data_IF_128479533228
#
_entry.id   IF_128479533228
#
_cell.length_a   1.000
_cell.length_b   1.000
_cell.length_c   1.000
_cell.angle_alpha   90.00
_cell.angle_beta   90.00
_cell.angle_gamma   90.00
#
_symmetry.space_group_name_H-M   'P 1'
#
loop_
_entity.id
_entity.type
_entity.pdbx_description
1 polymer ?
#
# COMPACT_ATOMS: atom_id res chain seq x y z
N UNK A 1 49.09 -5.19 -21.41
CA UNK A 1 50.56 -5.27 -20.42
C UNK A 1 50.36 -6.42 -19.74
N UNK A 2 50.69 -7.75 -19.89
CA UNK A 2 50.31 -8.84 -19.11
C UNK A 2 51.36 -9.47 -18.04
N UNK A 3 50.83 -9.30 -17.12
CA UNK A 3 52.22 -9.74 -15.79
C UNK A 3 52.23 -11.47 -15.29
N UNK A 4 53.87 -11.41 -15.65
CA UNK A 4 54.60 -12.92 -15.03
C UNK A 4 53.78 -13.37 -13.83
N UNK A 5 53.35 -14.72 -13.48
CA UNK A 5 52.82 -15.18 -12.44
C UNK A 5 53.87 -14.71 -10.80
N UNK A 6 55.12 -14.42 -11.35
CA UNK A 6 56.22 -13.99 -9.83
C UNK A 6 56.38 -12.57 -9.36
N UNK A 7 55.37 -12.03 -9.44
CA UNK A 7 55.49 -10.80 -9.32
C UNK A 7 55.42 -10.11 -7.82
N UNK A 8 55.88 -9.93 -7.33
CA UNK A 8 55.47 -9.66 -5.31
C UNK A 8 54.23 -8.54 -5.11
N UNK A 9 53.69 -9.18 -4.10
CA UNK A 9 52.52 -8.49 -3.79
C UNK A 9 52.51 -6.56 -3.69
N UNK A 10 53.91 -6.26 -3.60
CA UNK A 10 53.88 -4.56 -3.94
C UNK A 10 53.62 -3.78 -5.24
N UNK A 11 53.38 -4.47 -6.21
CA UNK A 11 53.17 -4.18 -7.80
C UNK A 11 51.67 -3.19 -7.83
N UNK A 12 51.62 -2.28 -8.54
CA UNK A 12 50.81 -1.61 -8.73
C UNK A 12 49.42 -2.03 -9.05
N UNK A 13 49.63 -2.95 -9.59
CA UNK A 13 48.45 -3.94 -9.71
C UNK A 13 47.53 -4.77 -8.77
N UNK A 14 48.96 -5.02 -7.96
CA UNK A 14 47.91 -5.93 -6.45
C UNK A 14 47.70 -4.86 -5.69
N UNK A 15 48.38 -3.29 -5.45
CA UNK A 15 47.62 -2.41 -4.78
C UNK A 15 46.30 -1.82 -5.40
N UNK A 16 45.76 -1.81 -6.20
CA UNK A 16 44.86 -1.44 -6.97
C UNK A 16 43.90 -2.31 -6.55
N UNK A 17 44.53 -4.11 -6.72
CA UNK A 17 43.29 -4.57 -6.77
C UNK A 17 42.91 -4.70 -4.74
N UNK A 18 43.60 -5.09 -3.84
CA UNK A 18 43.41 -4.38 -2.77
C UNK A 18 42.38 -3.11 -2.34
N UNK A 19 43.18 -2.02 -3.13
CA UNK A 19 42.27 -0.97 -2.57
C UNK A 19 40.62 -0.96 -3.40
N UNK A 20 40.54 -2.04 -4.41
CA UNK A 20 39.04 -2.61 -4.75
C UNK A 20 38.62 -3.11 -3.58
N UNK A 21 38.98 -4.32 -3.00
CA UNK A 21 38.31 -5.18 -1.78
C UNK A 21 38.39 -4.28 -1.05
N UNK A 22 39.20 -3.30 -0.56
CA UNK A 22 38.98 -2.42 0.72
C UNK A 22 37.22 -1.38 0.28
N UNK A 23 37.45 -1.27 -0.99
CA UNK A 23 36.46 -0.25 -1.19
C UNK A 23 34.98 -1.33 -1.09
N UNK A 24 35.20 -2.34 -1.63
CA UNK A 24 34.15 -3.08 -1.32
C UNK A 24 33.51 -3.31 -0.16
N UNK A 25 34.43 -3.87 1.00
CA UNK A 25 34.25 -4.23 1.69
C UNK A 25 33.67 -2.59 2.79
N UNK A 26 34.39 -1.85 2.29
CA UNK A 26 33.62 -0.41 2.88
C UNK A 26 32.06 -0.10 3.04
N UNK A 27 32.30 -0.36 1.70
CA UNK A 27 30.88 -0.09 0.83
C UNK A 27 29.77 -1.40 1.48
N UNK A 28 30.05 -2.57 1.70
CA UNK A 28 29.25 -3.63 2.19
C UNK A 28 29.19 -3.21 3.88
N UNK A 29 29.87 -2.56 4.73
CA UNK A 29 29.72 -2.18 6.06
C UNK A 29 29.16 -0.81 6.18
N UNK A 30 28.77 -0.09 5.13
CA UNK A 30 28.19 1.32 4.92
C UNK A 30 26.89 1.18 4.37
N UNK A 31 26.42 0.33 3.57
CA UNK A 31 25.24 0.24 3.16
C UNK A 31 24.78 -1.32 3.53
N UNK A 32 25.18 -2.48 3.83
CA UNK A 32 24.86 -3.38 4.15
C UNK A 32 24.78 -4.00 2.59
N UNK A 33 24.41 -5.42 2.20
CA UNK A 33 24.18 -6.29 1.49
C UNK A 33 23.18 -6.23 0.32
N UNK A 34 22.01 -5.00 0.93
CA UNK A 34 20.80 -4.75 -0.01
C UNK A 34 20.90 -3.31 -0.15
N UNK A 35 21.19 -2.37 -0.16
CA UNK A 35 20.72 -0.84 0.32
C UNK A 35 19.26 -0.86 0.19
N UNK A 36 18.34 -0.65 0.97
CA UNK A 36 17.12 0.35 0.48
C UNK A 36 17.26 1.80 0.84
N UNK A 37 16.90 2.56 -0.05
CA UNK A 37 16.64 4.16 0.49
C UNK A 37 15.26 4.66 0.44
N UNK A 38 13.88 3.62 0.35
CA UNK A 38 13.11 4.11 0.20
C UNK A 38 12.24 4.71 1.57
N UNK A 39 12.78 4.17 2.91
CA UNK A 39 12.34 4.95 3.90
C UNK A 39 13.22 5.41 4.31
N UNK A 40 12.85 6.84 5.63
CA UNK A 40 13.68 7.17 6.15
C UNK A 40 14.73 6.71 7.44
N UNK A 41 14.51 5.46 7.82
CA UNK A 41 14.66 5.02 8.86
C UNK A 41 15.78 4.08 8.05
N UNK A 42 15.84 3.67 6.94
CA UNK A 42 16.95 3.16 5.98
C UNK A 42 18.19 3.67 5.94
N UNK A 43 17.50 4.92 5.54
CA UNK A 43 18.60 6.20 5.43
C UNK A 43 19.18 6.38 6.56
N UNK A 44 18.45 6.24 7.37
CA UNK A 44 18.97 6.90 8.95
C UNK A 44 20.07 5.67 9.57
N UNK A 45 20.16 4.33 9.22
CA UNK A 45 20.70 3.48 9.67
C UNK A 45 21.88 3.40 8.91
N UNK A 46 22.43 3.98 7.63
CA UNK A 46 23.83 4.16 6.73
C UNK A 46 24.23 5.82 6.97
N UNK A 47 23.63 6.35 7.81
CA UNK A 47 24.09 7.80 8.09
C UNK A 47 24.51 7.12 9.84
N UNK A 48 24.09 6.29 10.54
CA UNK A 48 24.24 5.69 11.97
C UNK A 48 25.82 4.84 11.53
N UNK A 49 25.63 3.87 10.68
CA UNK A 49 26.70 3.46 10.10
C UNK A 49 27.98 4.03 9.51
N UNK A 50 27.75 5.35 9.06
CA UNK A 50 28.63 6.41 8.57
C UNK A 50 29.45 7.26 9.71
N UNK A 51 28.48 7.26 10.77
CA UNK A 51 29.44 8.10 12.13
C UNK A 51 30.21 7.20 12.52
N UNK A 52 29.85 5.91 12.91
CA UNK A 52 30.38 4.84 13.57
C UNK A 52 32.28 4.61 12.51
N UNK A 53 32.14 4.52 11.70
CA UNK A 53 33.23 4.78 10.47
C UNK A 53 33.99 5.60 10.62
N UNK A 54 33.64 7.13 10.68
CA UNK A 54 33.96 9.20 10.98
C UNK A 54 35.15 8.05 12.04
N UNK A 55 33.84 7.50 13.22
CA UNK A 55 34.79 7.84 14.63
C UNK A 55 36.21 6.36 14.60
N UNK A 56 36.01 5.60 13.57
CA UNK A 56 37.00 4.76 13.86
C UNK A 56 38.16 4.76 12.73
N UNK A 57 38.06 6.17 11.81
CA UNK A 57 38.64 6.27 11.01
C UNK A 57 38.88 5.99 9.81
N UNK A 58 37.78 4.71 10.05
CA UNK A 58 37.71 3.35 8.66
C UNK A 58 37.00 4.46 7.28
N UNK A 59 37.23 5.54 7.38
CA UNK A 59 36.80 6.61 5.65
C UNK A 59 37.49 7.64 6.12
N UNK A 60 37.80 8.18 4.69
CA UNK A 60 38.13 9.42 4.14
C UNK A 60 37.06 10.43 4.45
N UNK A 61 37.66 11.44 5.06
CA UNK A 61 36.82 12.44 5.26
C UNK A 61 36.02 12.92 4.61
N UNK A 62 36.27 13.05 3.56
CA UNK A 62 36.20 13.34 1.73
C UNK A 62 34.95 12.54 1.55
N UNK A 63 35.12 11.49 1.26
CA UNK A 63 34.07 9.76 1.43
C UNK A 63 32.76 10.61 1.87
N UNK A 64 33.09 10.53 3.46
CA UNK A 64 31.93 10.71 4.37
C UNK A 64 31.36 11.70 4.05
N UNK A 65 31.81 12.79 3.69
CA UNK A 65 30.98 14.05 3.90
C UNK A 65 29.98 13.88 2.15
N UNK A 66 30.68 13.34 0.89
CA UNK A 66 29.78 13.08 -0.02
C UNK A 66 28.36 11.66 0.10
N UNK A 67 28.88 10.82 1.10
CA UNK A 67 27.69 10.07 1.60
C UNK A 67 26.75 10.80 2.42
N UNK A 68 27.16 11.51 3.49
CA UNK A 68 26.22 12.66 3.98
C UNK A 68 25.74 13.14 2.80
N UNK A 69 25.57 14.15 2.25
CA UNK A 69 25.18 14.86 1.29
C UNK A 69 24.23 14.15 0.50
N UNK A 70 24.96 12.81 -0.24
CA UNK A 70 23.90 12.12 -1.05
C UNK A 70 22.68 11.19 -0.24
N UNK A 71 22.93 11.21 1.48
CA UNK A 71 22.10 10.52 2.10
C UNK A 71 20.85 11.73 2.52
N UNK A 72 21.42 12.92 2.41
CA UNK A 72 20.67 14.22 3.09
C UNK A 72 19.53 14.43 1.86
N UNK A 73 20.03 14.24 0.59
CA UNK A 73 19.39 14.13 -0.89
C UNK A 73 18.27 13.44 -1.06
N UNK A 74 18.53 12.29 -0.45
CA UNK A 74 17.72 11.49 -0.45
C UNK A 74 16.23 11.49 0.52
N UNK A 75 16.67 11.83 1.73
CA UNK A 75 15.69 12.13 2.47
C UNK A 75 14.77 13.84 2.19
N UNK A 76 15.56 14.38 1.41
CA UNK A 76 14.51 15.88 1.22
C UNK A 76 13.22 15.13 -0.37
N UNK A 77 14.19 14.49 -1.06
CA UNK A 77 13.45 14.51 -1.99
C UNK A 77 12.52 12.93 -1.32
N UNK A 78 12.29 12.15 -0.27
CA UNK A 78 11.78 11.06 0.60
C UNK A 78 10.25 11.66 0.37
N UNK A 79 9.64 12.80 0.89
CA UNK A 79 8.28 13.33 0.53
C UNK A 79 7.75 13.29 -0.99
N UNK A 80 8.13 13.36 -1.71
CA UNK A 80 7.85 13.83 -3.17
C UNK A 80 7.92 12.19 -3.63
N UNK A 81 8.87 11.66 -3.88
CA UNK A 81 9.01 10.30 -4.50
C UNK A 81 7.80 9.40 -3.42
N UNK A 82 7.63 9.76 -2.18
CA UNK A 82 6.41 8.56 -1.26
C UNK A 82 4.91 9.02 -2.22
N UNK A 83 4.78 10.64 -2.73
CA UNK A 83 3.56 11.70 -3.06
C UNK A 83 3.87 10.81 -5.00
N UNK A 84 4.46 10.79 -5.42
CA UNK A 84 4.56 9.97 -7.29
C UNK A 84 4.30 8.40 -6.80
N UNK A 85 4.20 7.50 -5.75
CA UNK A 85 4.09 6.47 -5.96
C UNK A 85 3.09 6.21 -5.58
N UNK A 86 2.56 6.87 -4.45
CA UNK A 86 0.75 7.30 -4.49
C UNK A 86 -0.16 7.50 -5.33
N UNK A 87 0.32 8.70 -6.43
CA UNK A 87 -0.53 9.34 -7.51
C UNK A 87 -0.19 8.04 -8.28
N UNK A 88 0.78 7.35 -8.61
CA UNK A 88 0.69 6.18 -9.64
C UNK A 88 0.17 5.11 -9.46
N UNK A 89 -0.11 4.84 -7.86
CA UNK A 89 -0.88 3.82 -7.60
C UNK A 89 -2.21 4.44 -7.85
N UNK A 90 -2.34 5.55 -7.47
CA UNK A 90 -4.20 5.81 -7.50
C UNK A 90 -4.77 6.22 -9.10
N UNK A 91 -3.74 5.93 -9.90
CA UNK A 91 -3.81 6.61 -11.18
C UNK A 91 -4.09 4.77 -11.90
N UNK A 92 -3.19 3.92 -10.78
CA UNK A 92 -3.70 2.71 -11.61
C UNK A 92 -4.96 1.57 -11.11
N UNK A 93 -5.17 2.19 -10.51
CA UNK A 93 -6.78 2.25 -9.34
C UNK A 93 -7.18 2.38 -10.18
N UNK A 94 -7.45 4.20 -10.59
CA UNK A 94 -8.22 4.63 -11.36
C UNK A 94 -8.54 4.26 -13.04
N UNK A 95 -7.83 3.82 -13.10
CA UNK A 95 -7.14 2.64 -14.72
C UNK A 95 -8.16 1.62 -14.77
N UNK A 96 -7.83 0.47 -13.63
CA UNK A 96 -8.26 -0.19 -13.91
C UNK A 96 -10.01 -0.15 -13.51
N UNK A 97 -10.44 0.69 -12.81
CA UNK A 97 -11.80 1.46 -12.27
C UNK A 97 -12.49 1.51 -14.12
N UNK A 98 -11.84 2.19 -15.01
CA UNK A 98 -12.41 2.68 -16.37
C UNK A 98 -12.10 1.22 -17.01
N UNK A 99 -11.67 -0.07 -16.65
CA UNK A 99 -11.19 -0.75 -17.63
C UNK A 99 -12.57 -1.60 -17.62
N UNK A 100 -12.71 -1.59 -15.72
CA UNK A 100 -13.68 -2.63 -15.56
C UNK A 100 -14.60 -2.02 -14.26
N UNK A 101 -15.62 -0.90 -14.36
CA UNK A 101 -16.15 -0.31 -13.76
C UNK A 101 -17.34 -1.31 -12.95
N UNK A 102 -16.78 -1.37 -11.56
CA UNK A 102 -17.99 -2.50 -11.02
C UNK A 102 -19.40 -1.28 -10.72
N UNK A 103 -20.57 -2.33 -11.48
CA UNK A 103 -22.07 -1.98 -11.81
C UNK A 103 -22.33 -1.17 -10.29
N UNK A 104 -22.48 -0.20 -10.42
CA UNK A 104 -23.56 0.39 -9.09
C UNK A 104 -24.67 -0.41 -8.84
N UNK A 105 -24.86 -0.36 -7.27
CA UNK A 105 -25.95 -1.21 -6.76
C UNK A 105 -27.07 -0.32 -7.68
N UNK A 106 -28.13 -1.35 -8.05
CA UNK A 106 -29.30 -0.94 -8.79
C UNK A 106 -30.43 -0.24 -7.59
N UNK A 107 -30.06 -0.23 -6.01
CA UNK A 107 -31.18 0.24 -5.28
C UNK A 107 -30.11 1.54 -4.50
N UNK A 108 -30.87 2.03 -3.58
CA UNK A 108 -30.49 3.20 -2.51
C UNK A 108 -29.71 2.19 -1.66
N UNK A 109 -30.95 1.68 -1.30
CA UNK A 109 -30.29 0.99 0.21
C UNK A 109 -29.42 -0.23 -0.48
N UNK A 110 -29.21 -1.03 -1.49
CA UNK A 110 -28.11 -1.58 -2.09
C UNK A 110 -26.88 -0.50 -2.12
N UNK A 111 -26.90 0.06 -2.39
CA UNK A 111 -25.74 1.24 -2.27
C UNK A 111 -25.29 1.59 -1.06
N UNK A 112 -26.41 2.38 0.10
CA UNK A 112 -25.86 2.55 1.61
C UNK A 112 -25.50 1.00 1.95
N UNK A 113 -25.83 -0.13 1.96
CA UNK A 113 -25.13 -1.54 2.39
C UNK A 113 -23.82 -1.56 1.89
N UNK A 114 -23.78 -1.54 0.51
CA UNK A 114 -22.36 -1.67 0.02
C UNK A 114 -21.50 -0.64 0.75
N UNK A 115 -21.33 0.19 0.73
CA UNK A 115 -21.01 1.44 1.53
C UNK A 115 -20.88 1.43 2.89
N UNK A 116 -21.48 0.56 3.43
CA UNK A 116 -21.50 0.38 5.14
C UNK A 116 -20.53 -0.71 4.82
N UNK A 117 -20.85 -1.39 4.12
CA UNK A 117 -19.78 -3.03 4.58
C UNK A 117 -18.21 -2.70 4.20
N UNK A 118 -17.75 -1.81 2.91
CA UNK A 118 -17.24 -1.37 3.27
C UNK A 118 -16.33 -0.29 3.82
N UNK A 119 -16.95 0.40 4.70
CA UNK A 119 -15.96 1.18 5.92
C UNK A 119 -16.04 0.64 7.01
N UNK A 120 -17.39 -0.12 7.15
CA UNK A 120 -17.23 -0.67 8.63
C UNK A 120 -16.85 -2.45 8.70
N UNK A 121 -16.61 -3.13 7.80
CA UNK A 121 -16.12 -4.45 7.64
C UNK A 121 -17.11 -5.33 7.87
N UNK A 122 -18.87 -4.97 7.80
CA UNK A 122 -19.58 -5.77 8.70
C UNK A 122 -20.43 -5.93 7.25
N UNK A 123 -21.47 -6.76 7.29
CA UNK A 123 -22.66 -6.56 6.56
C UNK A 123 -23.74 -5.86 7.54
N UNK A 124 -24.86 -4.72 7.08
CA UNK A 124 -25.39 -4.27 8.17
C UNK A 124 -26.46 -5.08 8.51
N UNK A 125 -27.17 -5.23 10.15
CA UNK A 125 -27.95 -5.70 10.49
C UNK A 125 -29.39 -5.79 9.26
N UNK A 126 -29.79 -7.15 9.05
CA UNK A 126 -30.80 -7.39 8.12
C UNK A 126 -32.21 -6.59 8.88
N UNK A 127 -32.29 -5.31 9.08
CA UNK A 127 -33.30 -5.04 9.82
C UNK A 127 -34.67 -4.70 8.76
N UNK A 128 -35.45 -5.98 9.15
CA UNK A 128 -36.84 -6.89 9.24
C UNK A 128 -37.47 -6.55 7.70
N UNK A 129 -37.64 -7.16 6.80
CA UNK A 129 -39.02 -7.85 6.15
C UNK A 129 -40.19 -7.25 6.83
N UNK A 130 -40.54 -5.73 6.53
CA UNK A 130 -42.13 -5.73 6.51
C UNK A 130 -42.49 -7.12 5.35
N UNK A 131 -43.42 -7.58 6.27
CA UNK A 131 -44.15 -8.63 5.47
C UNK A 131 -45.35 -7.98 3.91
N UNK A 132 -44.97 -8.45 2.90
CA UNK A 132 -45.73 -8.27 1.31
C UNK A 132 -47.31 -8.45 1.86
N UNK A 133 -47.77 -7.05 1.69
CA UNK A 133 -49.13 -6.75 1.59
C UNK A 133 -49.64 -7.54 0.84
N UNK A 134 -50.32 -8.57 1.04
CA UNK A 134 -51.34 -9.33 0.18
C UNK A 134 -52.52 -8.33 -0.39
N UNK A 135 -52.65 -8.71 -1.64
CA UNK A 135 -54.11 -7.89 -1.99
C UNK A 135 -55.27 -8.96 -1.35
N UNK A 136 -56.15 -7.57 -1.15
CA UNK A 136 -57.43 -7.72 -0.45
C UNK A 136 -58.32 -8.42 -1.48
N UNK A 137 -57.98 -10.04 -1.83
CA UNK A 137 -59.01 -10.30 -2.89
C UNK A 137 -60.95 -11.16 -1.61
N UNK A 138 -61.91 -10.51 -2.82
CA UNK A 138 -63.22 -10.48 -2.63
C UNK A 138 -63.47 -12.38 -1.81
N UNK A 139 -64.61 -11.64 -0.45
CA UNK A 139 -65.30 -12.50 0.09
C UNK A 139 -66.72 -12.99 -0.74
N UNK A 140 -67.25 -13.93 -1.04
CA UNK A 140 -68.62 -13.84 -1.75
C UNK A 140 -69.41 -14.11 -1.03
N UNK A 141 -70.56 -13.98 -1.26
CA UNK A 141 -71.91 -14.06 -0.70
C UNK A 141 -72.62 -15.74 -0.56
N UNK A 142 -73.19 -15.62 0.37
CA UNK A 142 -74.52 -16.24 0.07
C UNK A 142 -75.38 -16.83 1.71
N UNK A 143 -76.50 -16.29 1.42
CA UNK A 143 -77.42 -17.17 1.74
C UNK A 143 -77.69 -17.78 3.60
N UNK A 144 -78.86 -17.93 4.36
CA UNK A 144 -80.30 -17.50 4.69
C UNK A 144 -81.28 -17.79 6.03
N UNK A 145 -82.15 -17.09 6.12
CA UNK A 145 -83.50 -17.39 7.31
C UNK A 145 -84.20 -16.31 7.90
N UNK A 146 -85.25 -16.29 6.79
CA UNK A 146 -86.18 -15.71 7.24
C UNK A 146 -87.33 -16.44 8.51
N UNK A 147 -88.28 -15.75 9.48
CA UNK A 147 -89.66 -15.99 9.04
C UNK A 147 -90.26 -14.83 9.63
N UNK A 148 -91.58 -14.37 8.72
CA UNK A 148 -92.82 -14.27 8.89
C UNK A 148 -92.99 -12.62 10.08
N UNK A 149 -94.51 -12.09 9.69
CA UNK A 149 -95.31 -11.81 8.35
C UNK A 149 -96.46 -10.91 8.94
N UNK A 150 -96.79 -9.45 8.78
CA UNK A 150 -97.88 -8.74 8.55
C UNK A 150 -99.10 -8.86 9.74
N UNK A 151 -100.22 -7.80 9.64
CA UNK A 151 -100.64 -6.97 8.74
C UNK A 151 -100.93 -5.55 8.94
N UNK A 152 -101.23 -5.02 7.42
CA UNK A 152 -102.42 -3.92 7.89
C UNK A 152 -102.77 -3.30 8.88
N UNK A 153 -102.93 -1.86 9.04
CA UNK A 153 -104.51 -0.83 8.73
C UNK A 153 -103.42 0.56 8.98
#
# INVERSE_FOLDING_TARGET
MLCAPDHGEFCAQHARQKDREDSAALAARLFGPAPDFSTAASIQKVLGNLVELIASNGIAPRKAGLVAYACQLLMINLRGYKGELHHAEMERRAAAWRQNPQPLPATPKAFANAVFERVLGTKPPAANLAPAGQPHSAHPADETKIPHGNPIK
#
